data_IF_000418082514
#
_entry.id   IF_000418082514
#
_cell.length_a   1.000
_cell.length_b   1.000
_cell.length_c   1.000
_cell.angle_alpha   90.00
_cell.angle_beta   90.00
_cell.angle_gamma   90.00
#
_symmetry.space_group_name_H-M   'P 1'
#
loop_
_entity.id
_entity.type
_entity.pdbx_description
1 polymer ?
#
# COMPACT_ATOMS: atom_id res chain seq x y z
N UNK A 1 -10.05 -13.93 -12.22
CA UNK A 1 -8.78 -13.26 -11.21
C UNK A 1 -8.10 -12.63 -12.17
N UNK A 2 -7.66 -11.24 -11.39
CA UNK A 2 -6.88 -10.50 -11.57
C UNK A 2 -5.55 -10.58 -11.20
N UNK A 3 -4.57 -9.86 -11.96
CA UNK A 3 -3.04 -10.13 -11.38
C UNK A 3 -2.86 -8.72 -11.58
N UNK A 4 -2.19 -8.72 -10.28
CA UNK A 4 -1.17 -7.05 -9.60
C UNK A 4 0.00 -7.62 -9.13
N UNK A 5 0.60 -6.51 -9.39
CA UNK A 5 2.10 -5.86 -8.79
C UNK A 5 2.22 -4.97 -7.23
N UNK A 6 2.34 -5.56 -6.10
CA UNK A 6 2.72 -5.45 -4.64
C UNK A 6 4.16 -4.92 -5.29
N UNK A 7 4.69 -3.53 -5.33
CA UNK A 7 5.25 -3.06 -5.19
C UNK A 7 6.12 -2.08 -3.70
N UNK A 8 6.50 -2.75 -3.18
CA UNK A 8 7.30 -2.20 -1.53
C UNK A 8 8.53 -0.91 -1.66
N UNK A 9 8.73 -0.72 -2.70
CA UNK A 9 10.01 0.09 -3.32
C UNK A 9 11.60 0.02 -2.55
N UNK A 10 11.37 -1.42 -2.06
CA UNK A 10 12.84 -2.09 -1.65
C UNK A 10 13.80 -3.05 -2.69
N UNK A 11 13.38 -2.92 -3.80
CA UNK A 11 14.17 -3.48 -5.16
C UNK A 11 13.57 -5.16 -5.31
N UNK A 12 12.14 -5.40 -4.55
CA UNK A 12 11.36 -6.33 -4.84
C UNK A 12 10.20 -5.96 -4.72
N UNK A 13 9.24 -6.63 -6.01
CA UNK A 13 8.02 -6.49 -6.52
C UNK A 13 7.24 -8.13 -6.42
N UNK A 14 6.09 -8.19 -5.77
CA UNK A 14 5.10 -9.61 -5.45
C UNK A 14 4.49 -9.71 -6.26
N UNK A 15 4.05 -10.57 -7.31
CA UNK A 15 2.90 -10.81 -8.49
C UNK A 15 2.05 -11.43 -7.34
N UNK A 16 0.86 -10.61 -7.23
CA UNK A 16 -0.41 -11.30 -6.38
C UNK A 16 -1.54 -11.66 -7.75
N UNK A 17 -2.13 -12.93 -7.54
CA UNK A 17 -3.17 -13.44 -8.21
C UNK A 17 -4.66 -13.39 -6.79
N UNK A 18 -5.68 -12.06 -7.99
CA UNK A 18 -6.80 -12.21 -6.59
C UNK A 18 -8.33 -12.22 -7.29
N UNK A 19 -9.13 -12.03 -7.08
CA UNK A 19 -10.33 -11.64 -7.33
C UNK A 19 -10.79 -10.23 -7.78
N UNK A 20 -10.62 -9.68 -6.59
CA UNK A 20 -10.56 -8.07 -6.95
C UNK A 20 -9.69 -6.98 -6.00
N UNK A 21 -9.82 -6.11 -5.94
CA UNK A 21 -8.65 -5.18 -5.33
C UNK A 21 -8.38 -4.93 -4.02
N UNK A 22 -9.30 -5.49 -3.28
CA UNK A 22 -9.31 -5.64 -1.65
C UNK A 22 -8.16 -6.24 -1.60
N UNK A 23 -8.50 -7.98 -2.17
CA UNK A 23 -7.87 -8.70 -1.51
C UNK A 23 -6.33 -8.37 -1.93
N UNK A 24 -5.49 -7.92 -2.67
CA UNK A 24 -4.27 -7.70 -3.02
C UNK A 24 -4.09 -6.51 -2.25
N UNK A 25 -5.15 -5.61 -2.01
CA UNK A 25 -4.67 -4.44 -0.91
C UNK A 25 -4.51 -5.19 0.85
N UNK A 26 -5.22 -6.13 0.94
CA UNK A 26 -4.92 -7.61 2.18
C UNK A 26 -3.73 -7.94 2.40
N UNK A 27 -2.98 -8.23 1.26
CA UNK A 27 -1.83 -8.85 1.13
C UNK A 27 -0.94 -7.73 1.18
N UNK A 28 -0.48 -6.77 0.75
CA UNK A 28 -0.12 -5.51 0.45
C UNK A 28 -0.23 -5.37 2.33
N UNK A 29 -1.08 -4.98 2.65
CA UNK A 29 -1.09 -4.56 4.53
C UNK A 29 -0.60 -5.75 4.90
N UNK A 30 -0.45 -6.96 4.93
CA UNK A 30 0.20 -8.07 6.05
C UNK A 30 1.82 -8.29 5.22
N UNK A 31 1.88 -7.70 4.40
CA UNK A 31 3.61 -7.42 4.05
C UNK A 31 4.06 -6.41 4.75
N UNK A 32 3.53 -5.24 5.45
CA UNK A 32 4.10 -4.12 5.57
C UNK A 32 5.11 -4.42 6.53
N UNK A 33 6.54 -3.75 6.08
CA UNK A 33 7.73 -3.73 6.95
C UNK A 33 8.13 -1.96 6.94
N UNK A 34 8.74 -2.15 8.43
CA UNK A 34 9.02 -0.74 8.28
C UNK A 34 10.73 -0.64 7.11
N UNK A 35 9.79 -0.12 5.82
CA UNK A 35 10.83 0.17 5.10
C UNK A 35 11.20 2.18 4.75
N UNK A 36 10.03 2.43 4.99
CA UNK A 36 10.23 4.21 4.96
C UNK A 36 9.72 4.59 3.49
N UNK A 37 9.81 3.43 2.81
CA UNK A 37 8.83 4.07 1.28
C UNK A 37 7.03 3.61 1.35
N UNK A 38 6.78 3.89 0.27
CA UNK A 38 5.46 3.85 -0.12
C UNK A 38 4.89 2.90 -0.70
N UNK A 39 4.21 2.34 -0.64
CA UNK A 39 3.70 0.70 -1.25
C UNK A 39 2.44 1.02 -2.32
N UNK A 40 3.08 0.68 -3.53
CA UNK A 40 1.92 0.99 -4.55
C UNK A 40 1.45 -0.64 -4.99
N UNK A 41 0.14 -0.56 -5.36
CA UNK A 41 -0.08 -1.81 -6.18
C UNK A 41 -0.35 -1.60 -7.71
N UNK A 42 0.51 -2.19 -8.52
CA UNK A 42 0.54 -1.93 -10.18
C UNK A 42 -0.48 -2.48 -10.66
N UNK A 43 -0.60 -2.70 -12.02
CA UNK A 43 -1.16 -3.62 -13.29
C UNK A 43 0.47 -4.19 -13.80
N UNK A 44 0.08 -4.94 -14.58
CA UNK A 44 1.54 -5.74 -14.55
C UNK A 44 2.03 -4.85 -16.41
N UNK A 45 1.35 -4.00 -16.51
CA UNK A 45 2.02 -3.16 -17.45
C UNK A 45 2.45 -1.80 -16.35
N UNK A 46 2.63 -1.80 -15.20
CA UNK A 46 3.47 -0.64 -14.42
C UNK A 46 2.35 0.27 -14.51
N UNK A 47 1.03 0.29 -14.62
CA UNK A 47 -0.03 1.26 -14.60
C UNK A 47 0.18 1.26 -12.69
N UNK A 48 0.33 2.43 -11.78
CA UNK A 48 -0.22 2.19 -10.27
C UNK A 48 -1.75 2.65 -10.42
N UNK A 49 -2.58 1.83 -10.01
CA UNK A 49 -3.56 1.59 -9.08
C UNK A 49 -3.80 2.42 -8.13
N UNK A 50 -3.20 2.58 -6.71
CA UNK A 50 -3.68 2.85 -5.48
C UNK A 50 -2.20 3.03 -4.79
N UNK A 51 -2.00 3.78 -4.13
CA UNK A 51 -0.39 4.36 -3.31
C UNK A 51 -1.08 4.06 -1.76
N UNK A 52 -0.11 3.35 -0.57
CA UNK A 52 -0.25 3.74 0.78
C UNK A 52 0.61 4.58 0.45
N UNK A 53 0.56 6.08 1.08
CA UNK A 53 2.15 6.70 1.94
C UNK A 53 2.61 6.48 3.23
N UNK A 54 4.09 6.50 3.12
CA UNK A 54 4.26 6.89 4.25
C UNK A 54 4.57 7.91 4.90
N UNK A 55 4.29 7.57 6.29
CA UNK A 55 4.59 9.31 6.74
C UNK A 55 5.87 8.93 8.03
N UNK A 56 6.87 9.28 7.96
CA UNK A 56 7.46 9.37 9.16
C UNK A 56 7.19 10.13 10.21
N UNK A 57 6.02 10.56 10.64
CA UNK A 57 5.40 11.01 12.10
C UNK A 57 4.18 9.96 12.69
N UNK A 58 4.06 10.45 13.84
CA UNK A 58 2.88 9.60 14.23
C UNK A 58 1.69 10.61 13.63
N UNK A 59 0.68 9.66 13.21
CA UNK A 59 -0.43 9.79 12.56
C UNK A 59 -1.28 10.64 13.46
N UNK A 60 -2.00 12.09 13.28
CA UNK A 60 -3.33 12.71 13.87
C UNK A 60 -4.36 11.85 14.31
N UNK A 61 -5.55 13.00 14.35
CA UNK A 61 -6.91 11.88 14.93
C UNK A 61 -7.88 12.12 13.06
N UNK A 62 -6.91 12.96 12.89
CA UNK A 62 -8.09 13.54 11.54
C UNK A 62 -7.24 12.62 10.75
N UNK A 63 -6.08 11.77 10.20
CA UNK A 63 -5.05 11.14 9.50
C UNK A 63 -6.30 10.01 9.45
N UNK A 64 -6.62 9.68 8.03
CA UNK A 64 -6.72 7.90 7.46
C UNK A 64 -5.59 7.10 7.46
N UNK A 65 -5.73 6.43 8.22
CA UNK A 65 -4.20 5.70 8.88
C UNK A 65 -4.55 4.27 8.59
N UNK A 66 -3.73 3.74 7.93
CA UNK A 66 -3.82 2.31 7.29
C UNK A 66 -3.29 1.51 8.26
N UNK A 67 -2.24 1.67 8.87
CA UNK A 67 -1.11 0.57 9.62
C UNK A 67 0.18 1.58 10.33
N UNK A 68 0.43 1.35 11.53
CA UNK A 68 1.39 2.20 12.38
C UNK A 68 2.76 0.94 12.15
N UNK A 69 3.87 1.88 11.81
CA UNK A 69 5.06 1.02 12.50
C UNK A 69 6.35 1.76 12.38
N UNK A 70 6.99 1.06 13.54
CA UNK A 70 8.76 2.13 13.56
C UNK A 70 9.11 3.68 13.55
N UNK A 71 7.35 3.97 14.12
CA UNK A 71 6.98 5.72 15.06
C UNK A 71 6.49 6.90 14.19
N UNK A 72 5.79 5.56 12.81
CA UNK A 72 5.22 6.82 11.57
C UNK A 72 4.22 5.78 11.22
N UNK A 73 3.17 6.16 10.35
CA UNK A 73 2.41 5.30 9.92
C UNK A 73 1.78 5.12 8.15
N UNK A 74 1.56 4.12 7.39
CA UNK A 74 1.04 4.25 6.41
C UNK A 74 -0.45 4.46 6.41
N UNK A 75 -0.44 5.58 5.42
CA UNK A 75 -2.39 6.15 5.52
C UNK A 75 -2.81 5.17 4.69
N UNK A 76 -4.28 5.51 4.51
CA UNK A 76 -5.05 4.78 3.41
C UNK A 76 -4.49 4.80 2.63
N UNK A 77 -5.04 3.63 1.37
CA UNK A 77 -5.08 3.78 -0.11
C UNK A 77 -5.41 5.10 -0.83
N UNK A 78 -4.88 5.39 -1.62
CA UNK A 78 -5.08 6.67 -1.96
C UNK A 78 -6.11 6.65 -3.06
N UNK A 79 -7.05 5.33 -3.39
CA UNK A 79 -8.27 5.76 -4.09
C UNK A 79 -9.67 5.29 -2.72
N UNK A 80 -8.84 5.30 -1.79
CA UNK A 80 -10.03 5.54 -0.48
C UNK A 80 -10.05 7.11 0.17
N UNK A 81 -9.70 7.86 0.03
CA UNK A 81 -9.25 9.26 0.33
C UNK A 81 -10.01 9.90 -0.05
N UNK A 82 -11.03 9.54 -0.91
CA UNK A 82 -12.31 10.80 -1.65
C UNK A 82 -11.66 12.03 -2.32
N UNK A 83 -12.18 12.45 -3.34
CA UNK A 83 -12.30 13.40 -4.22
C UNK A 83 -12.73 14.65 -3.04
#
# INVERSE_FOLDING_TARGET
>A
MEKYIVNYHTGITEEVEVNDLNEVKKVATEGIAYTQEKITIETLDGEVITTAYWYGVSPQEDDAVLETVGGGFYQTWSDELGE
#
